data_IF_521914026873
#
_entry.id   IF_521914026873
#
_cell.length_a   1.000
_cell.length_b   1.000
_cell.length_c   1.000
_cell.angle_alpha   90.00
_cell.angle_beta   90.00
_cell.angle_gamma   90.00
#
_symmetry.space_group_name_H-M   'P 1'
#
loop_
_entity.id
_entity.type
_entity.pdbx_description
1 polymer ?
#
# COMPACT_ATOMS: atom_id res chain seq x y z
N UNK A 1 8.46 -13.28 -11.65
CA UNK A 1 7.58 -12.94 -12.06
C UNK A 1 7.92 -11.58 -11.35
N UNK A 2 7.43 -10.28 -11.73
CA UNK A 2 7.73 -9.13 -11.77
C UNK A 2 6.59 -8.26 -10.12
N UNK A 3 7.14 -7.78 -9.42
CA UNK A 3 6.35 -7.32 -8.21
C UNK A 3 6.66 -5.86 -7.82
N UNK A 4 6.22 -5.96 -6.45
CA UNK A 4 6.19 -4.54 -6.16
C UNK A 4 7.48 -3.75 -5.80
N UNK A 5 8.36 -4.75 -5.67
CA UNK A 5 9.70 -4.31 -5.04
C UNK A 5 10.59 -3.81 -6.66
N UNK A 6 10.39 -4.81 -7.27
CA UNK A 6 10.43 -4.34 -9.17
C UNK A 6 10.13 -3.31 -9.36
N UNK A 7 8.88 -2.89 -9.21
CA UNK A 7 8.22 -1.42 -9.55
C UNK A 7 8.94 -0.52 -8.97
N UNK A 8 9.06 -0.58 -7.76
CA UNK A 8 10.06 0.67 -6.74
C UNK A 8 11.22 0.56 -7.51
N UNK A 9 12.18 -0.40 -7.47
CA UNK A 9 13.37 0.03 -8.76
C UNK A 9 13.03 0.31 -9.59
N UNK A 10 12.21 0.19 -10.48
CA UNK A 10 12.07 0.70 -11.55
C UNK A 10 12.06 2.16 -11.72
N UNK A 11 11.54 3.00 -11.05
CA UNK A 11 11.03 4.10 -11.04
C UNK A 11 12.40 4.93 -10.06
N UNK A 12 13.06 4.63 -9.31
CA UNK A 12 13.75 4.78 -8.67
C UNK A 12 15.20 5.15 -9.58
N UNK A 13 15.68 4.41 -10.58
CA UNK A 13 16.02 3.92 -11.40
C UNK A 13 15.86 4.91 -13.15
N UNK A 14 14.09 5.16 -13.25
CA UNK A 14 14.23 6.06 -14.23
C UNK A 14 14.16 7.36 -13.37
N UNK A 15 13.97 7.87 -12.35
CA UNK A 15 14.03 9.52 -11.47
C UNK A 15 15.48 9.54 -11.98
N UNK A 16 16.56 8.36 -11.44
CA UNK A 16 17.99 8.61 -11.27
C UNK A 16 18.34 9.27 -12.66
N UNK A 17 17.73 8.35 -14.15
CA UNK A 17 18.67 8.39 -15.19
C UNK A 17 17.60 9.68 -15.82
N UNK A 18 17.13 10.70 -15.48
CA UNK A 18 16.12 11.77 -16.18
C UNK A 18 16.52 12.74 -15.28
N UNK A 19 16.75 12.77 -13.52
CA UNK A 19 17.01 14.09 -12.86
C UNK A 19 18.87 13.90 -12.84
N UNK A 20 19.70 12.72 -12.78
CA UNK A 20 20.60 12.44 -12.60
C UNK A 20 21.28 12.03 -10.73
N UNK A 21 19.91 12.42 -10.45
CA UNK A 21 20.10 11.54 -8.37
C UNK A 21 18.74 11.07 -8.38
N UNK A 22 18.66 10.16 -7.89
CA UNK A 22 17.10 9.59 -7.07
C UNK A 22 17.16 10.38 -5.42
N UNK A 23 15.71 11.01 -4.92
CA UNK A 23 16.28 11.46 -3.65
C UNK A 23 14.41 11.07 -3.21
N UNK A 24 14.73 9.57 -2.60
CA UNK A 24 13.40 9.68 -2.20
C UNK A 24 12.66 10.34 -1.06
N UNK A 25 12.78 11.20 -0.63
CA UNK A 25 12.62 12.18 0.32
C UNK A 25 11.85 13.06 -0.40
N UNK A 26 11.99 13.37 -1.94
CA UNK A 26 10.57 14.28 -2.81
C UNK A 26 10.06 13.58 -3.50
N UNK A 27 9.81 12.58 -2.91
CA UNK A 27 8.40 11.08 -3.60
C UNK A 27 7.39 11.10 -2.49
N UNK A 28 6.25 10.60 -2.77
CA UNK A 28 5.02 10.35 -1.99
C UNK A 28 5.29 8.95 -1.48
N UNK A 29 5.12 7.63 -1.77
CA UNK A 29 6.06 6.63 -1.42
C UNK A 29 7.48 6.40 -0.84
N UNK A 30 7.42 5.80 0.57
CA UNK A 30 8.58 5.24 1.12
C UNK A 30 9.54 4.08 0.37
N UNK A 31 10.15 4.70 -0.47
CA UNK A 31 11.44 3.90 -1.10
C UNK A 31 12.47 3.51 -0.21
N UNK A 32 11.85 3.64 1.19
CA UNK A 32 13.03 2.91 1.96
C UNK A 32 12.43 1.51 2.31
N UNK A 33 11.01 1.08 2.53
CA UNK A 33 10.46 -0.34 2.27
C UNK A 33 10.94 -0.91 1.38
N UNK A 34 10.47 -2.32 1.73
CA UNK A 34 10.58 -4.09 0.89
C UNK A 34 8.86 -3.64 0.36
N UNK A 35 8.61 -3.14 -0.85
CA UNK A 35 6.96 -2.81 -1.22
C UNK A 35 5.94 -3.78 -1.49
N UNK A 36 7.26 -5.20 -1.14
CA UNK A 36 6.03 -6.61 -0.80
C UNK A 36 5.58 -7.16 0.49
N UNK A 37 6.55 -6.88 1.32
CA UNK A 37 6.32 -7.01 2.62
C UNK A 37 5.44 -6.65 3.04
N UNK A 38 5.57 -4.83 2.66
CA UNK A 38 4.49 -3.73 2.98
C UNK A 38 2.95 -4.21 2.47
N UNK A 39 3.42 -4.20 1.18
CA UNK A 39 1.66 -4.83 0.58
C UNK A 39 0.92 -6.00 1.47
N UNK A 40 2.19 -7.27 1.38
CA UNK A 40 1.95 -8.23 2.19
C UNK A 40 1.29 -8.21 3.30
N UNK A 41 1.58 -7.64 4.34
CA UNK A 41 1.24 -7.28 5.88
C UNK A 41 0.05 -6.39 6.03
N UNK A 42 -0.11 -5.73 5.18
CA UNK A 42 -1.43 -4.72 4.99
C UNK A 42 -2.37 -5.34 4.55
N UNK A 43 -2.36 -6.07 3.27
CA UNK A 43 -3.85 -6.96 3.03
C UNK A 43 -3.92 -8.15 3.86
N UNK A 44 -2.98 -8.95 4.68
CA UNK A 44 -3.06 -9.94 5.80
C UNK A 44 -3.93 -8.94 6.98
N UNK A 45 -3.87 -7.70 7.41
CA UNK A 45 -4.30 -7.28 8.16
C UNK A 45 -5.72 -7.13 8.05
N UNK A 46 -6.32 -6.45 6.59
CA UNK A 46 -7.12 -6.53 5.46
C UNK A 46 -7.94 -7.74 6.27
N UNK A 47 -7.64 -8.89 5.53
CA UNK A 47 -8.06 -10.56 5.42
C UNK A 47 -8.44 -10.13 6.92
N UNK A 48 -7.42 -10.05 8.16
CA UNK A 48 -7.99 -11.18 9.74
C UNK A 48 -8.87 -9.75 10.09
N UNK A 49 -9.37 -8.92 9.29
CA UNK A 49 -10.33 -8.18 9.66
C UNK A 49 -11.61 -8.48 9.24
N UNK A 50 -11.73 -9.17 8.21
CA UNK A 50 -12.48 -10.00 7.72
C UNK A 50 -12.98 -11.00 8.08
N UNK A 51 -12.03 -11.83 8.34
CA UNK A 51 -12.25 -12.92 9.04
C UNK A 51 -12.52 -12.90 10.33
N UNK A 52 -12.58 -11.79 11.57
CA UNK A 52 -12.72 -11.27 12.85
C UNK A 52 -14.41 -11.07 12.56
N UNK A 53 -15.06 -10.29 11.41
CA UNK A 53 -16.23 -10.04 11.42
C UNK A 53 -16.96 -11.12 11.17
N UNK A 54 -16.51 -12.00 10.10
CA UNK A 54 -17.86 -13.12 9.72
C UNK A 54 -17.44 -14.08 11.03
N UNK A 55 -16.80 -14.41 12.08
CA UNK A 55 -16.66 -14.84 13.42
C UNK A 55 -17.50 -14.50 14.04
N UNK A 56 -17.02 -12.93 14.64
CA UNK A 56 -18.11 -11.99 15.01
C UNK A 56 -19.94 -12.30 14.59
N UNK A 57 -19.90 -12.27 13.59
CA UNK A 57 -21.43 -12.48 12.84
C UNK A 57 -21.77 -13.39 13.17
N UNK A 58 -21.47 -14.65 12.97
CA UNK A 58 -21.47 -16.15 13.12
C UNK A 58 -22.39 -16.75 14.78
N UNK A 59 -21.19 -15.93 15.30
CA UNK A 59 -21.58 -15.82 17.04
C UNK A 59 -22.52 -14.98 17.64
N UNK A 60 -22.69 -13.61 16.59
CA UNK A 60 -24.16 -12.65 16.80
C UNK A 60 -24.03 -12.07 17.54
N UNK A 61 -22.00 -11.39 18.43
CA UNK A 61 -21.92 -10.54 19.00
C UNK A 61 -21.33 -9.12 18.14
N UNK A 62 -22.88 -8.66 18.39
CA UNK A 62 -22.97 -7.25 17.30
C UNK A 62 -21.60 -6.06 17.60
N UNK A 63 -20.70 -6.59 19.08
CA UNK A 63 -20.03 -5.52 19.39
C UNK A 63 -18.93 -5.68 18.85
N UNK A 64 -18.46 -7.11 19.06
CA UNK A 64 -17.08 -7.75 18.17
C UNK A 64 -17.54 -7.23 16.39
N UNK A 65 -18.27 -7.33 16.56
CA UNK A 65 -18.80 -7.28 14.85
C UNK A 65 -18.54 -5.93 14.43
N UNK A 66 -19.05 -5.18 15.12
CA UNK A 66 -19.26 -2.99 14.80
C UNK A 66 -17.27 -2.83 14.84
N UNK A 67 -16.66 -3.62 15.98
CA UNK A 67 -15.23 -3.49 16.10
C UNK A 67 -14.55 -4.14 15.25
N UNK A 68 -14.40 -5.36 14.47
CA UNK A 68 -14.16 -5.70 13.33
C UNK A 68 -13.95 -4.90 11.94
N UNK A 69 -15.30 -4.34 11.87
CA UNK A 69 -15.59 -3.61 10.92
C UNK A 69 -14.69 -2.38 10.56
N UNK A 70 -14.85 -1.69 12.16
CA UNK A 70 -14.06 0.00 12.22
C UNK A 70 -12.59 -0.97 11.93
N UNK A 71 -11.81 -1.71 12.56
CA UNK A 71 -10.45 -2.13 12.22
C UNK A 71 -10.60 -2.18 10.98
N UNK A 72 -11.16 -2.94 10.09
CA UNK A 72 -11.15 -3.75 8.73
C UNK A 72 -11.35 -2.61 8.16
N UNK A 73 -11.90 -1.23 8.04
CA UNK A 73 -12.56 0.46 7.08
C UNK A 73 -11.07 0.91 7.79
N UNK A 74 -10.34 0.77 8.64
CA UNK A 74 -8.75 1.27 9.48
C UNK A 74 -7.72 0.90 7.84
N UNK A 75 -7.77 -0.86 7.94
CA UNK A 75 -6.87 -1.29 7.12
C UNK A 75 -6.62 -0.93 5.93
N UNK A 76 -8.02 -0.89 5.46
CA UNK A 76 -8.54 -0.96 3.83
C UNK A 76 -7.95 0.52 3.56
N UNK A 77 -7.86 1.67 4.48
CA UNK A 77 -7.84 2.84 4.24
C UNK A 77 -6.38 2.75 4.38
N UNK A 78 -5.80 2.14 4.89
CA UNK A 78 -4.05 1.79 4.98
C UNK A 78 -3.56 2.09 3.94
N UNK A 79 -4.38 0.50 3.62
CA UNK A 79 -3.66 -0.39 2.19
C UNK A 79 -4.44 0.67 0.60
N UNK A 80 -5.11 1.01 0.76
CA UNK A 80 -5.94 2.23 -0.48
C UNK A 80 -4.71 3.80 -0.15
N UNK A 81 -4.08 3.87 0.40
CA UNK A 81 -2.97 5.05 0.70
C UNK A 81 -1.66 4.72 0.33
N UNK A 82 -1.25 2.94 0.50
CA UNK A 82 0.14 2.42 0.05
C UNK A 82 0.07 2.81 -1.38
N UNK A 83 -1.23 2.19 -1.96
CA UNK A 83 -1.10 2.18 -3.70
C UNK A 83 -1.41 3.68 -3.96
N UNK A 84 -2.02 4.46 -3.34
CA UNK A 84 -2.27 5.99 -3.29
C UNK A 84 -0.87 6.45 -3.97
N UNK A 85 -0.01 6.58 -2.75
CA UNK A 85 0.98 7.13 -2.62
C UNK A 85 2.37 6.39 -3.97
N UNK A 86 2.09 5.11 -4.52
CA UNK A 86 2.95 4.82 -5.84
C UNK A 86 2.00 5.45 -6.99
N UNK A 87 0.80 5.37 -7.41
CA UNK A 87 -0.03 6.30 -7.86
C UNK A 87 0.90 7.32 -8.42
N UNK A 88 0.86 8.24 -7.37
CA UNK A 88 1.03 9.74 -7.47
C UNK A 88 2.27 10.09 -7.48
N UNK A 89 3.18 9.10 -7.55
CA UNK A 89 4.72 8.98 -8.33
C UNK A 89 4.84 8.77 -9.62
N UNK A 90 3.65 7.74 -9.67
CA UNK A 90 3.89 7.00 -11.12
C UNK A 90 3.41 8.00 -12.11
N UNK A 91 2.32 8.94 -11.40
CA UNK A 91 1.29 9.96 -12.25
C UNK A 91 2.71 11.08 -12.52
N UNK A 92 3.39 11.98 -11.50
CA UNK A 92 4.50 12.47 -11.82
C UNK A 92 5.38 12.07 -12.53
N UNK A 93 5.86 10.76 -12.82
CA UNK A 93 6.69 10.48 -13.67
C UNK A 93 5.85 10.27 -15.47
N UNK A 94 4.87 9.88 -15.15
CA UNK A 94 4.31 9.80 -16.29
C UNK A 94 3.65 11.14 -17.03
N UNK A 95 4.13 12.28 -16.43
CA UNK A 95 4.08 13.77 -17.22
C UNK A 95 5.40 14.00 -17.13
N UNK A 96 6.47 14.16 -17.00
CA UNK A 96 7.43 14.22 -17.63
C UNK A 96 7.78 13.68 -18.47
N UNK A 97 8.29 14.53 -19.94
CA UNK A 97 8.80 13.79 -21.27
C UNK A 97 9.93 12.63 -21.25
N UNK A 98 9.43 11.54 -20.67
CA UNK A 98 10.49 10.34 -20.98
C UNK A 98 11.01 10.06 -22.15
#
# INVERSE_FOLDING_TARGET
>A
MSDLDDLREVIAKVVAAKRGVFDSAEWEADYSLDWDDEFLERYEKGKGSIAKALAALDAGDSVELQAALVIGRANFLDLSNFFRDIYDDLDVLARLDL
#
